data_IF_691791057708
#
_entry.id   IF_691791057708
#
_cell.length_a   1.000
_cell.length_b   1.000
_cell.length_c   1.000
_cell.angle_alpha   90.00
_cell.angle_beta   90.00
_cell.angle_gamma   90.00
#
_symmetry.space_group_name_H-M   'P 1'
#
loop_
_entity.id
_entity.type
_entity.pdbx_description
1 polymer ?
#
# COMPACT_ATOMS: atom_id res chain seq x y z
N UNK A 1 1.13 35.02 45.76
CA UNK A 1 0.34 35.56 44.61
C UNK A 1 0.83 35.33 43.38
N UNK A 2 2.10 36.05 43.17
CA UNK A 2 3.26 35.99 42.17
C UNK A 2 3.86 34.90 41.98
N UNK A 3 3.97 33.77 42.69
CA UNK A 3 4.90 32.26 42.13
C UNK A 3 3.93 31.57 41.08
N UNK A 4 2.74 31.83 41.26
CA UNK A 4 1.53 30.78 40.60
C UNK A 4 1.00 31.52 39.49
N UNK A 5 0.77 32.92 39.35
CA UNK A 5 1.36 33.21 37.80
C UNK A 5 2.39 32.88 37.13
N UNK A 6 3.74 32.99 37.88
CA UNK A 6 4.89 32.68 36.85
C UNK A 6 4.61 30.96 36.84
N UNK A 7 4.22 29.97 37.15
CA UNK A 7 3.97 28.75 37.30
C UNK A 7 3.35 28.68 36.02
N UNK A 8 2.31 29.23 35.85
CA UNK A 8 0.99 28.73 34.89
C UNK A 8 1.37 29.69 33.19
N UNK A 9 2.33 30.70 33.80
CA UNK A 9 3.16 30.90 32.40
C UNK A 9 4.34 29.54 31.61
N UNK A 10 4.32 29.53 32.64
CA UNK A 10 5.85 28.50 32.03
C UNK A 10 5.19 26.58 31.63
N UNK A 11 3.92 26.50 32.02
CA UNK A 11 2.88 25.56 31.67
C UNK A 11 2.52 25.96 30.08
N UNK A 12 2.19 27.30 30.29
CA UNK A 12 1.22 27.49 28.54
C UNK A 12 2.77 27.37 27.64
N UNK A 13 3.90 28.36 27.88
CA UNK A 13 4.99 28.03 27.32
C UNK A 13 5.64 26.45 26.67
N UNK A 14 5.16 25.36 27.53
CA UNK A 14 5.20 24.52 27.00
C UNK A 14 4.72 23.62 26.32
N UNK A 15 3.56 24.31 25.47
CA UNK A 15 2.47 23.81 24.52
C UNK A 15 3.58 22.46 23.74
N UNK A 16 3.79 21.72 23.89
CA UNK A 16 4.92 20.74 22.62
C UNK A 16 3.76 20.61 21.79
N UNK A 17 3.58 21.36 20.73
CA UNK A 17 3.46 21.24 19.27
C UNK A 17 4.75 20.36 19.16
N UNK A 18 4.05 19.13 19.28
CA UNK A 18 5.09 17.82 18.86
C UNK A 18 4.55 17.93 16.89
N UNK A 19 4.66 19.10 16.18
CA UNK A 19 4.66 19.10 14.88
C UNK A 19 5.12 17.90 14.32
N UNK A 20 4.44 16.69 13.97
CA UNK A 20 4.25 15.69 13.22
C UNK A 20 5.20 16.12 12.13
N UNK A 21 6.63 15.78 11.85
CA UNK A 21 7.21 16.00 10.91
C UNK A 21 7.11 15.10 9.78
N UNK A 22 5.48 15.28 9.25
CA UNK A 22 4.88 14.86 8.08
C UNK A 22 6.41 15.43 6.61
N UNK A 23 6.46 13.79 5.89
CA UNK A 23 7.80 14.08 5.02
C UNK A 23 7.25 15.40 3.69
N UNK A 24 7.93 16.18 3.23
CA UNK A 24 7.60 17.17 2.19
C UNK A 24 6.99 17.43 1.58
N UNK A 25 6.82 15.74 0.75
CA UNK A 25 5.88 15.30 -0.21
C UNK A 25 4.50 15.44 0.26
N UNK A 26 4.47 14.58 1.22
CA UNK A 26 3.21 14.11 1.91
C UNK A 26 2.58 15.60 2.46
N UNK A 27 3.13 16.45 2.97
CA UNK A 27 2.73 17.91 3.39
C UNK A 27 2.35 19.29 2.23
N UNK A 28 3.52 19.05 1.12
CA UNK A 28 2.78 19.48 -0.33
C UNK A 28 1.48 18.86 -0.81
N UNK A 29 1.66 17.38 -1.21
CA UNK A 29 0.55 17.00 -1.10
C UNK A 29 -1.13 17.42 -0.41
N UNK A 30 -1.01 17.28 1.14
CA UNK A 30 -2.08 17.88 1.52
C UNK A 30 -2.51 19.55 1.55
N UNK A 31 -1.16 19.89 1.32
CA UNK A 31 -1.70 21.48 1.06
C UNK A 31 -2.16 21.75 -0.20
N UNK A 32 -2.14 20.99 -1.69
CA UNK A 32 -2.72 21.12 -2.63
C UNK A 32 -3.94 20.70 -2.77
N UNK A 33 -4.30 19.22 -2.20
CA UNK A 33 -5.36 18.79 -2.41
C UNK A 33 -5.99 18.48 -0.61
N UNK A 34 -6.49 19.35 -0.49
CA UNK A 34 -7.02 19.12 1.12
C UNK A 34 -8.13 18.52 1.41
N UNK A 35 -9.33 18.14 0.43
CA UNK A 35 -9.92 17.45 0.05
C UNK A 35 -10.18 15.75 -0.22
N UNK A 36 -8.94 15.68 -1.01
CA UNK A 36 -8.93 14.26 -1.49
C UNK A 36 -7.93 13.85 -0.05
N UNK A 37 -6.95 14.55 0.55
CA UNK A 37 -6.26 13.92 1.53
C UNK A 37 -7.09 13.85 2.69
N UNK A 38 -8.22 14.04 2.80
CA UNK A 38 -9.18 13.66 4.18
C UNK A 38 -9.81 11.91 3.98
N UNK A 39 -9.66 12.10 2.42
CA UNK A 39 -10.42 10.14 2.23
C UNK A 39 -8.90 9.74 2.52
N UNK A 40 -8.14 9.87 3.19
CA UNK A 40 -6.69 8.91 3.29
C UNK A 40 -6.63 8.88 4.89
N UNK A 41 -7.06 7.32 5.77
CA UNK A 41 -6.88 7.20 6.57
C UNK A 41 -5.28 7.38 6.95
N UNK A 42 -4.63 6.90 6.32
CA UNK A 42 -3.12 7.22 6.36
C UNK A 42 -2.10 7.39 5.17
N UNK A 43 -1.22 8.34 4.71
CA UNK A 43 -0.62 8.29 4.02
C UNK A 43 1.53 7.89 4.79
N UNK A 44 2.03 7.31 4.90
CA UNK A 44 3.38 7.24 5.73
C UNK A 44 3.81 6.45 4.06
N UNK A 45 5.41 7.20 4.29
CA UNK A 45 6.74 7.51 3.25
C UNK A 45 7.18 6.31 4.02
N UNK A 46 7.80 5.64 2.66
CA UNK A 46 8.43 4.23 2.92
C UNK A 46 9.56 3.87 2.04
N UNK A 47 10.71 2.94 2.35
CA UNK A 47 11.54 3.25 1.73
C UNK A 47 11.01 1.98 0.62
N UNK A 48 11.87 2.06 -0.97
CA UNK A 48 11.14 0.48 -1.43
C UNK A 48 12.25 -0.61 -1.34
N UNK A 49 13.21 0.02 -0.32
CA UNK A 49 14.19 -1.19 0.00
C UNK A 49 13.53 -2.08 1.20
N UNK A 50 12.63 -1.50 1.81
CA UNK A 50 12.06 -1.76 3.02
C UNK A 50 10.92 -2.57 2.01
N UNK A 51 9.78 -2.37 1.44
CA UNK A 51 8.98 -2.77 0.73
C UNK A 51 9.81 -4.58 -0.21
N UNK A 52 10.65 -3.83 -0.97
CA UNK A 52 11.33 -4.89 -1.48
C UNK A 52 11.54 -6.04 -0.56
N UNK A 53 12.03 -6.12 0.59
CA UNK A 53 12.92 -6.61 1.94
C UNK A 53 11.43 -7.86 1.86
N UNK A 54 10.27 -7.17 2.35
CA UNK A 54 8.81 -7.86 3.10
C UNK A 54 8.17 -8.66 1.58
N UNK A 55 8.39 -8.37 0.29
CA UNK A 55 8.05 -9.44 -0.23
C UNK A 55 9.33 -10.29 -0.89
N UNK A 56 10.78 -9.97 -0.48
CA UNK A 56 11.82 -11.08 -0.83
C UNK A 56 11.44 -12.27 0.39
N UNK A 57 10.95 -11.86 0.98
CA UNK A 57 10.76 -12.80 2.99
C UNK A 57 9.49 -13.80 2.54
N UNK A 58 8.37 -13.02 2.12
CA UNK A 58 7.41 -13.96 1.61
C UNK A 58 7.60 -14.52 0.31
N UNK A 59 8.35 -14.40 -0.14
CA UNK A 59 8.42 -15.42 -1.56
C UNK A 59 9.22 -16.37 -1.00
N UNK A 60 10.49 -15.83 -0.49
CA UNK A 60 11.30 -17.12 0.44
C UNK A 60 10.65 -18.10 1.16
N UNK A 61 9.46 -17.58 2.08
CA UNK A 61 8.81 -18.28 3.00
C UNK A 61 8.21 -19.29 2.44
N UNK A 62 7.24 -18.79 1.10
CA UNK A 62 6.32 -20.22 -0.28
C UNK A 62 7.51 -20.78 -0.84
N UNK A 63 8.38 -20.54 -1.01
CA UNK A 63 9.45 -21.38 -1.97
C UNK A 63 9.72 -22.39 -0.91
N UNK A 64 10.25 -21.95 0.24
CA UNK A 64 11.13 -23.14 1.29
C UNK A 64 9.66 -24.13 1.02
N UNK A 65 8.67 -23.80 1.58
CA UNK A 65 7.52 -24.63 2.06
C UNK A 65 7.31 -25.39 0.70
N UNK A 66 6.91 -25.03 -0.68
CA UNK A 66 7.20 -25.78 -2.04
C UNK A 66 8.07 -26.71 -1.88
N UNK A 67 9.66 -25.88 -1.82
CA UNK A 67 10.71 -26.77 -1.31
C UNK A 67 10.34 -28.48 -0.36
N UNK A 68 10.12 -27.96 0.59
CA UNK A 68 9.71 -28.96 1.50
C UNK A 68 8.11 -30.04 1.25
N UNK A 69 7.70 -29.59 0.23
CA UNK A 69 6.26 -30.50 -0.26
C UNK A 69 6.98 -31.08 -1.50
N UNK A 70 7.87 -30.93 -2.13
CA UNK A 70 8.53 -31.59 -3.17
C UNK A 70 9.31 -32.53 -2.41
N UNK A 71 10.11 -32.24 -1.12
CA UNK A 71 11.44 -33.39 -0.73
C UNK A 71 9.90 -34.35 0.38
N UNK A 72 9.06 -34.06 1.00
CA UNK A 72 8.29 -35.31 1.62
C UNK A 72 7.43 -36.09 0.81
N UNK A 73 7.00 -35.65 -0.67
CA UNK A 73 5.57 -36.31 -1.11
C UNK A 73 6.04 -36.02 -3.02
N UNK A 74 6.97 -35.84 -2.83
CA UNK A 74 7.90 -35.82 -4.66
C UNK A 74 6.99 -37.44 -5.48
N UNK A 75 7.05 -38.44 -4.75
CA UNK A 75 6.61 -39.61 -5.21
C UNK A 75 4.84 -39.57 -5.24
N UNK A 76 4.64 -38.69 -4.80
CA UNK A 76 2.97 -38.28 -5.13
C UNK A 76 2.26 -37.81 -6.30
N UNK A 77 1.30 -38.75 -6.95
CA UNK A 77 1.63 -37.80 -8.36
C UNK A 77 0.38 -36.46 -8.31
N UNK A 78 1.13 -35.44 -9.19
CA UNK A 78 0.40 -34.21 -9.28
C UNK A 78 0.79 -33.35 -8.00
N UNK A 79 1.88 -33.52 -6.88
CA UNK A 79 2.29 -32.76 -5.92
C UNK A 79 3.72 -32.28 -6.31
N UNK A 80 4.57 -32.75 -7.36
CA UNK A 80 5.49 -32.38 -7.51
C UNK A 80 5.50 -31.19 -8.63
N UNK A 81 4.63 -31.41 -9.33
CA UNK A 81 4.01 -30.69 -10.09
C UNK A 81 3.61 -29.07 -9.74
N UNK A 82 2.63 -29.23 -8.50
CA UNK A 82 1.94 -28.17 -8.53
C UNK A 82 3.04 -27.38 -7.25
N UNK A 83 4.27 -28.17 -6.47
CA UNK A 83 5.05 -27.29 -6.30
C UNK A 83 6.14 -26.30 -6.89
N UNK A 84 6.26 -27.07 -8.38
CA UNK A 84 7.30 -25.88 -9.16
C UNK A 84 6.27 -25.40 -10.00
N UNK A 85 5.18 -25.08 -9.95
CA UNK A 85 3.89 -24.08 -10.75
C UNK A 85 4.21 -23.28 -9.27
N UNK A 86 3.96 -23.36 -7.81
CA UNK A 86 4.39 -22.23 -7.38
C UNK A 86 5.69 -21.64 -7.33
N UNK A 87 6.60 -22.21 -7.30
CA UNK A 87 7.73 -21.70 -7.44
C UNK A 87 8.05 -20.91 -8.32
N UNK A 88 7.34 -21.19 -9.61
CA UNK A 88 7.62 -20.27 -11.04
C UNK A 88 7.04 -19.05 -10.56
N UNK A 89 5.61 -19.74 -10.24
CA UNK A 89 4.71 -18.13 -10.18
C UNK A 89 5.08 -17.40 -9.25
N UNK A 90 5.59 -17.55 -7.76
CA UNK A 90 6.60 -16.77 -7.11
C UNK A 90 7.84 -15.68 -7.59
N UNK A 91 8.43 -16.47 -8.39
CA UNK A 91 9.72 -15.99 -9.29
C UNK A 91 8.98 -14.54 -10.54
N UNK A 92 7.72 -15.15 -10.85
CA UNK A 92 7.05 -14.60 -11.76
C UNK A 92 6.59 -13.31 -10.97
N UNK A 93 6.54 -13.07 -9.52
CA UNK A 93 5.73 -12.05 -8.51
C UNK A 93 7.13 -11.41 -8.31
N UNK A 94 8.21 -11.89 -8.58
CA UNK A 94 9.34 -11.41 -7.87
C UNK A 94 9.61 -10.52 -8.49
N UNK A 95 9.73 -10.89 -9.61
CA UNK A 95 10.08 -10.06 -11.60
C UNK A 95 9.65 -8.85 -11.71
N UNK A 96 7.95 -8.74 -11.67
CA UNK A 96 7.34 -7.88 -11.46
C UNK A 96 7.41 -7.27 -10.41
N UNK A 97 7.49 -7.07 -8.91
CA UNK A 97 7.58 -6.21 -7.74
C UNK A 97 8.91 -5.36 -8.14
N UNK A 98 10.18 -5.85 -9.04
CA UNK A 98 10.75 -5.95 -8.74
C UNK A 98 11.21 -4.26 -9.93
N UNK A 99 10.36 -4.78 -11.13
CA UNK A 99 9.97 -3.45 -12.55
C UNK A 99 9.01 -2.59 -11.86
N UNK A 100 8.31 -2.83 -11.20
CA UNK A 100 7.26 -1.84 -10.64
C UNK A 100 8.34 -1.01 -9.50
N UNK A 101 8.70 -1.35 -8.45
CA UNK A 101 9.64 -0.80 -7.83
C UNK A 101 10.57 0.14 -8.68
N UNK A 102 10.97 -0.09 -10.06
CA UNK A 102 11.95 0.59 -10.65
C UNK A 102 11.13 1.59 -10.85
N UNK A 103 10.06 1.19 -11.65
CA UNK A 103 8.94 2.45 -12.10
C UNK A 103 8.43 2.99 -10.93
N UNK A 104 8.40 2.62 -9.87
CA UNK A 104 7.79 3.67 -8.73
C UNK A 104 9.21 4.65 -8.11
N UNK A 105 10.43 3.98 -8.08
CA UNK A 105 11.49 5.19 -7.83
C UNK A 105 11.63 5.88 -8.63
N UNK A 106 11.38 5.98 -10.06
CA UNK A 106 11.64 7.08 -11.37
C UNK A 106 10.53 8.01 -11.39
N UNK A 107 9.57 7.39 -11.05
CA UNK A 107 8.12 8.12 -11.15
C UNK A 107 8.48 9.50 -10.08
N UNK A 108 8.50 9.10 -8.67
CA UNK A 108 9.09 9.57 -7.90
C UNK A 108 10.02 11.02 -7.80
N UNK A 109 11.15 10.76 -8.80
CA UNK A 109 12.37 11.79 -8.81
C UNK A 109 12.59 12.09 -7.34
N UNK A 110 13.81 13.28 -6.98
CA UNK A 110 13.86 13.72 -6.09
C UNK A 110 13.68 13.81 -5.26
N UNK A 111 12.46 14.39 -5.17
CA UNK A 111 11.92 15.39 -4.05
C UNK A 111 9.84 14.68 -3.92
N UNK A 112 10.20 13.41 -4.63
CA UNK A 112 8.90 12.59 -4.09
C UNK A 112 9.08 11.70 -3.15
N UNK A 113 7.87 11.30 -2.78
CA UNK A 113 7.84 10.14 -1.51
C UNK A 113 6.67 8.90 -2.41
N UNK A 114 7.32 7.37 -1.94
CA UNK A 114 6.94 6.64 -2.39
C UNK A 114 6.26 6.24 -0.96
N UNK A 115 4.48 6.00 -0.72
CA UNK A 115 4.03 5.70 0.46
C UNK A 115 3.03 4.88 0.32
N UNK A 116 2.97 4.17 1.61
CA UNK A 116 2.10 3.13 2.13
C UNK A 116 1.05 4.03 2.36
N UNK A 117 -0.38 3.72 1.73
CA UNK A 117 -1.79 4.43 2.20
C UNK A 117 -2.56 3.74 2.40
N UNK A 118 -3.87 4.02 3.10
CA UNK A 118 -4.91 3.19 2.74
C UNK A 118 -6.58 4.80 2.54
N UNK A 119 -6.72 4.32 1.85
CA UNK A 119 -7.82 5.51 1.45
C UNK A 119 -9.39 5.02 1.42
N UNK A 120 -10.51 5.59 2.04
CA UNK A 120 -11.67 5.34 1.74
C UNK A 120 -12.66 6.55 0.90
N UNK A 121 -13.75 6.53 0.49
CA UNK A 121 -14.69 7.19 -0.13
C UNK A 121 -16.04 6.31 0.57
N UNK A 122 -15.70 6.12 1.49
CA UNK A 122 -16.77 5.48 2.35
C UNK A 122 -17.85 4.48 1.65
N UNK A 123 -17.57 3.95 0.80
CA UNK A 123 -18.13 2.96 -0.30
C UNK A 123 -17.02 1.81 -0.46
N UNK A 124 -15.54 1.99 -0.96
CA UNK A 124 -14.70 1.34 -1.61
C UNK A 124 -13.28 1.39 -0.20
N UNK A 125 -12.65 0.95 -0.24
CA UNK A 125 -11.78 0.76 1.06
C UNK A 125 -10.18 0.61 -0.09
N UNK A 126 -9.43 1.47 0.06
CA UNK A 126 -8.30 0.93 -0.68
C UNK A 126 -6.83 0.84 -0.08
N UNK A 127 -6.35 -0.38 -0.02
CA UNK A 127 -4.63 -0.25 0.94
C UNK A 127 -3.41 -0.79 -0.49
N UNK A 128 -2.80 0.18 -0.52
CA UNK A 128 -1.44 0.21 -1.23
C UNK A 128 -0.11 1.06 -1.01
N UNK A 129 0.04 0.94 -2.24
CA UNK A 129 1.29 2.03 -2.48
C UNK A 129 0.94 3.43 -3.23
N UNK A 130 1.39 4.69 -2.94
CA UNK A 130 1.37 5.98 -3.63
C UNK A 130 2.73 6.73 -3.64
N UNK A 131 2.47 6.76 -5.31
CA UNK A 131 3.95 7.72 -5.77
C UNK A 131 3.58 8.93 -5.25
N UNK A 132 3.91 9.98 -4.73
CA UNK A 132 3.91 11.38 -4.59
C UNK A 132 4.73 11.95 -5.19
N UNK A 133 4.68 13.44 -6.15
CA UNK A 133 5.57 14.06 -6.67
C UNK A 133 5.20 15.84 -6.71
N UNK A 134 5.82 16.25 -6.12
CA UNK A 134 5.34 18.00 -6.40
C UNK A 134 4.19 17.71 -5.53
N UNK A 135 3.77 17.37 -4.85
CA UNK A 135 2.58 17.22 -4.51
C UNK A 135 1.05 16.70 -5.19
N UNK A 136 1.40 15.92 -6.42
CA UNK A 136 0.19 14.80 -6.56
C UNK A 136 0.65 13.78 -6.68
N UNK A 137 -0.64 12.93 -7.11
CA UNK A 137 -0.33 11.81 -7.40
C UNK A 137 0.27 11.14 -8.19
N UNK A 138 1.12 10.81 -8.67
CA UNK A 138 1.54 9.63 -10.14
C UNK A 138 1.81 8.61 -10.11
N UNK A 139 1.00 7.79 -9.05
CA UNK A 139 1.27 6.28 -9.57
C UNK A 139 0.41 5.97 -8.29
N UNK A 140 -0.54 5.06 -8.67
CA UNK A 140 -1.89 4.17 -7.63
C UNK A 140 -1.64 2.36 -7.24
N UNK A 141 -0.63 2.36 -7.18
CA UNK A 141 -0.56 0.33 -6.20
C UNK A 141 -1.56 -0.05 -5.48
N UNK A 142 -2.70 -0.25 -5.97
CA UNK A 142 -3.51 -1.17 -5.22
C UNK A 142 -3.59 -2.78 -5.21
N UNK A 143 -3.05 -2.71 -3.46
CA UNK A 143 -3.47 -4.54 -3.02
C UNK A 143 -4.17 -4.74 -3.18
N UNK A 144 -4.97 -4.67 -1.95
CA UNK A 144 -6.58 -4.71 -1.20
C UNK A 144 -7.44 -3.26 -1.96
N UNK A 145 -8.91 -4.39 -1.89
CA UNK A 145 -9.69 -3.30 -2.24
C UNK A 145 -11.05 -4.14 -1.98
N UNK A 146 -11.60 -3.38 -1.10
CA UNK A 146 -12.93 -3.50 -0.06
C UNK A 146 -14.21 -2.89 -0.54
N UNK A 147 -15.47 -3.77 -0.98
CA UNK A 147 -16.30 -2.70 -0.60
C UNK A 147 -16.92 -2.83 0.48
N UNK A 148 -17.03 -1.74 1.42
CA UNK A 148 -17.80 -1.14 3.02
C UNK A 148 -18.76 -1.01 3.23
N UNK A 149 -19.76 -0.71 1.84
CA UNK A 149 -20.98 -0.52 2.47
C UNK A 149 -21.85 -1.21 1.96
N UNK A 150 -23.48 -1.30 2.76
CA UNK A 150 -24.40 -1.99 2.78
C UNK A 150 -24.93 -2.22 1.09
N UNK A 151 -24.46 -1.27 0.03
CA UNK A 151 -24.73 -1.67 -1.13
C UNK A 151 -24.43 -3.12 -1.54
N UNK A 152 -23.17 -3.43 -1.28
CA UNK A 152 -23.23 -4.97 -1.65
C UNK A 152 -24.06 -6.06 -2.33
N UNK A 153 -25.08 -6.18 -0.86
CA UNK A 153 -26.44 -6.43 -0.93
C UNK A 153 -27.32 -5.69 -1.77
N UNK A 154 -27.47 -4.27 -2.09
CA UNK A 154 -28.56 -3.65 -2.33
C UNK A 154 -27.89 -3.65 -4.30
N UNK A 155 -27.09 -4.01 -4.26
CA UNK A 155 -26.14 -4.28 -5.87
C UNK A 155 -26.56 -5.63 -6.37
N UNK A 156 -26.63 -6.66 -5.17
CA UNK A 156 -27.17 -8.09 -5.03
C UNK A 156 -28.45 -8.22 -5.66
N UNK A 157 -29.26 -7.28 -4.85
CA UNK A 157 -30.62 -7.34 -4.90
C UNK A 157 -31.48 -7.12 -5.98
N UNK A 158 -30.75 -5.26 -6.58
CA UNK A 158 -30.85 -5.06 -8.18
C UNK A 158 -30.82 -6.23 -9.24
N UNK A 159 -30.07 -7.12 -9.43
CA UNK A 159 -29.95 -7.98 -10.18
C UNK A 159 -28.80 -7.31 -11.70
N UNK A 160 -28.14 -6.17 -11.09
CA UNK A 160 -27.07 -6.03 -11.99
C UNK A 160 -25.80 -6.82 -11.71
N UNK A 161 -25.51 -7.19 -12.96
CA UNK A 161 -24.42 -8.08 -13.24
C UNK A 161 -22.76 -6.80 -13.16
N UNK A 162 -21.72 -7.81 -12.84
CA UNK A 162 -20.99 -6.69 -12.46
C UNK A 162 -20.49 -5.95 -13.69
N UNK A 163 -19.94 -5.35 -13.71
CA UNK A 163 -19.50 -4.78 -14.79
C UNK A 163 -18.34 -5.34 -15.34
N UNK A 164 -18.23 -5.94 -16.45
CA UNK A 164 -17.59 -6.76 -17.47
C UNK A 164 -16.12 -6.29 -17.11
N UNK A 165 -15.38 -6.72 -16.20
CA UNK A 165 -13.46 -6.84 -16.45
C UNK A 165 -13.63 -7.19 -18.04
N UNK A 166 -13.57 -6.26 -18.54
CA UNK A 166 -13.19 -6.30 -20.09
C UNK A 166 -12.07 -4.96 -20.04
N UNK A 167 -10.80 -5.73 -19.54
CA UNK A 167 -9.53 -5.04 -20.42
C UNK A 167 -8.77 -5.91 -21.10
N UNK A 168 -9.16 -6.26 -21.75
CA UNK A 168 -7.88 -7.27 -22.88
C UNK A 168 -6.99 -5.99 -23.43
N UNK A 169 -5.86 -5.95 -23.04
CA UNK A 169 -4.95 -5.44 -23.48
C UNK A 169 -4.53 -6.55 -24.61
N UNK A 170 -4.88 -6.26 -25.71
CA UNK A 170 -3.80 -7.00 -26.90
C UNK A 170 -3.52 -5.16 -27.34
N UNK A 171 -1.95 -5.38 -27.29
CA UNK A 171 -1.20 -4.99 -28.41
C UNK A 171 -0.28 -5.28 -28.39
#
# INVERSE_FOLDING_TARGET
>A
MKLVALLLWLFMACGCCSHKHYHPAVREFQRKHPEEFKEYAFIYPITLATHMALIADRISDVCHIAERLQRQFGGVPGISEFAEEIIKHEQMIRQRAIIEAQEMERLKGSSGAICQFEWSDGYTREVGLLVLRDGDVVKREVWFEEYVGGKAEEWLRRGVAQPNKGVSNKR
#
